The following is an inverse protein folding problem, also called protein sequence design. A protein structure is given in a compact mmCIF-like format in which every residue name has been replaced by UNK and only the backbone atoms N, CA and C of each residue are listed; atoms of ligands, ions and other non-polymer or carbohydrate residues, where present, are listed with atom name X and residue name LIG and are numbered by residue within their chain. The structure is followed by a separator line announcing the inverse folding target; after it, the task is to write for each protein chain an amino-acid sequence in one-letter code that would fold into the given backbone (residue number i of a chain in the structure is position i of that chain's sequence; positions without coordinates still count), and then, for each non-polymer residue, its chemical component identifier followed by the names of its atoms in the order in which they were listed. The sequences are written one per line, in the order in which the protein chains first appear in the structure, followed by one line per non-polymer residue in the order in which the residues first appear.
data_IF_407874043544
#
_entry.id   IF_407874043544
#
_cell.length_a   1.000
_cell.length_b   1.000
_cell.length_c   1.000
_cell.angle_alpha   90.00
_cell.angle_beta   90.00
_cell.angle_gamma   90.00
#
_symmetry.space_group_name_H-M   'P 1'
#
loop_
_entity.id
_entity.type
_entity.pdbx_description
1 polymer ?
#
# COMPACT_ATOMS: atom_id res chain seq x y z
N UNK A 1 -16.45 42.98 3.55
CA UNK A 1 -17.78 42.45 4.91
C UNK A 1 -17.38 42.09 5.47
N UNK A 2 -17.94 43.08 7.30
CA UNK A 2 -17.02 42.45 8.45
C UNK A 2 -18.54 41.50 8.81
N UNK A 3 -18.49 39.93 8.77
CA UNK A 3 -18.89 38.97 9.57
C UNK A 3 -19.19 39.31 11.14
N UNK A 4 -20.78 40.00 11.48
CA UNK A 4 -21.27 39.93 12.29
C UNK A 4 -22.52 38.50 12.95
N UNK A 5 -21.77 37.80 14.12
CA UNK A 5 -22.33 36.83 14.53
C UNK A 5 -23.00 37.58 15.55
N UNK A 6 -25.03 37.04 15.49
CA UNK A 6 -25.60 37.50 16.59
C UNK A 6 -25.24 36.74 18.05
N UNK A 7 -26.02 37.66 18.81
CA UNK A 7 -25.68 37.33 20.30
C UNK A 7 -26.22 36.21 20.64
N UNK A 8 -27.49 35.27 20.01
CA UNK A 8 -28.00 34.33 19.85
C UNK A 8 -27.23 33.04 19.36
N UNK A 9 -26.26 33.07 18.41
CA UNK A 9 -25.42 32.59 17.68
C UNK A 9 -24.48 32.24 18.79
N UNK A 10 -24.07 33.59 19.70
CA UNK A 10 -22.44 33.12 20.63
C UNK A 10 -23.21 32.31 21.70
N UNK A 11 -24.42 32.78 22.11
CA UNK A 11 -24.67 31.49 23.51
C UNK A 11 -25.04 30.18 23.17
N UNK A 12 -25.23 29.92 21.90
CA UNK A 12 -25.28 28.92 21.48
C UNK A 12 -24.16 28.11 21.27
N UNK A 13 -22.39 28.80 20.82
CA UNK A 13 -21.51 28.15 20.56
C UNK A 13 -20.94 28.20 22.43
N UNK A 14 -21.46 29.13 23.35
CA UNK A 14 -21.03 28.90 24.49
C UNK A 14 -21.57 27.75 25.00
N UNK A 15 -22.72 27.71 25.12
CA UNK A 15 -23.32 26.31 25.35
C UNK A 15 -22.48 24.98 25.04
N UNK A 16 -22.41 25.34 23.41
CA UNK A 16 -21.57 23.82 23.36
C UNK A 16 -20.04 23.67 23.37
N UNK A 17 -19.49 24.79 23.49
CA UNK A 17 -18.42 24.70 24.41
C UNK A 17 -18.16 23.96 25.98
N UNK A 18 -19.07 24.47 26.39
CA UNK A 18 -19.34 23.81 28.16
C UNK A 18 -19.59 22.41 27.94
N UNK A 19 -20.55 22.04 27.03
CA UNK A 19 -21.01 20.35 26.84
C UNK A 19 -19.49 20.10 26.17
N UNK A 20 -18.74 20.48 24.92
CA UNK A 20 -17.32 19.72 24.71
C UNK A 20 -16.28 19.29 25.79
N UNK A 21 -16.23 20.57 26.42
CA UNK A 21 -15.12 20.82 27.64
C UNK A 21 -15.10 19.84 28.36
N UNK A 22 -16.64 19.21 28.97
CA UNK A 22 -17.31 18.02 29.88
C UNK A 22 -16.73 16.88 28.92
N UNK A 23 -16.67 17.00 27.68
CA UNK A 23 -16.45 15.28 26.95
C UNK A 23 -14.89 15.67 26.49
N UNK A 24 -14.41 16.64 27.06
CA UNK A 24 -12.50 16.35 26.79
C UNK A 24 -12.53 16.74 25.58
N UNK A 25 -13.56 17.41 24.74
CA UNK A 25 -13.35 17.73 23.53
C UNK A 25 -13.19 19.22 23.07
N UNK A 26 -12.55 19.67 22.09
CA UNK A 26 -12.09 21.10 22.09
C UNK A 26 -12.79 21.70 21.00
N UNK A 27 -13.74 22.71 21.23
CA UNK A 27 -14.60 23.75 20.22
C UNK A 27 -13.80 23.95 19.03
N UNK A 28 -12.58 24.55 18.66
CA UNK A 28 -12.39 25.19 17.74
C UNK A 28 -12.20 24.03 16.80
N UNK A 29 -11.10 22.83 17.16
CA UNK A 29 -11.02 21.41 16.43
C UNK A 29 -12.85 21.02 16.21
N UNK A 30 -13.36 20.90 16.77
CA UNK A 30 -14.75 20.16 16.62
C UNK A 30 -15.52 21.46 15.03
N UNK A 31 -15.23 22.74 15.12
CA UNK A 31 -15.76 23.84 14.48
C UNK A 31 -14.89 23.54 13.08
N UNK A 32 -13.93 23.08 13.13
CA UNK A 32 -12.69 22.94 12.18
C UNK A 32 -13.24 21.06 11.22
N UNK A 33 -13.57 20.41 11.92
CA UNK A 33 -13.91 19.70 11.55
C UNK A 33 -15.47 19.55 10.73
N UNK A 34 -16.38 20.40 11.77
CA UNK A 34 -17.57 20.73 10.90
C UNK A 34 -17.19 21.54 9.71
N UNK A 35 -16.23 22.30 9.12
CA UNK A 35 -16.04 23.28 8.43
C UNK A 35 -15.78 22.68 7.00
N UNK A 36 -15.06 21.37 7.77
CA UNK A 36 -13.78 20.40 6.83
C UNK A 36 -15.19 19.12 6.22
N UNK A 37 -16.17 18.69 6.89
CA UNK A 37 -17.02 17.92 6.67
C UNK A 37 -17.87 18.25 5.81
N UNK A 38 -17.71 17.18 4.55
CA UNK A 38 -18.55 17.46 3.20
C UNK A 38 -19.03 16.39 3.63
N UNK A 39 -20.39 16.29 3.60
CA UNK A 39 -21.47 15.45 4.07
C UNK A 39 -21.39 14.07 2.99
N UNK A 40 -20.41 13.77 2.62
CA UNK A 40 -20.10 12.67 1.86
C UNK A 40 -20.22 11.33 2.38
N UNK A 41 -20.72 10.56 1.67
CA UNK A 41 -21.44 9.29 2.33
C UNK A 41 -20.28 8.24 2.49
N UNK A 42 -20.23 7.43 3.22
CA UNK A 42 -18.96 6.50 3.10
C UNK A 42 -18.59 6.09 1.75
N UNK A 43 -20.02 5.23 1.18
CA UNK A 43 -19.85 4.77 -0.23
C UNK A 43 -18.85 5.69 -1.09
N UNK A 44 -19.37 7.03 -0.94
CA UNK A 44 -18.46 7.87 -2.33
C UNK A 44 -17.56 8.32 -1.60
N UNK A 45 -16.67 8.60 -0.17
CA UNK A 45 -15.44 8.47 0.37
C UNK A 45 -14.58 7.43 0.11
N UNK A 46 -15.16 6.03 -0.04
CA UNK A 46 -14.19 5.08 -0.43
C UNK A 46 -14.30 4.82 -1.68
N UNK A 47 -14.65 5.21 -2.55
CA UNK A 47 -14.92 5.18 -3.82
C UNK A 47 -15.57 3.50 -3.80
N UNK A 48 -16.23 3.32 -3.23
CA UNK A 48 -16.80 2.28 -3.23
C UNK A 48 -17.13 1.25 -4.78
N UNK A 49 -17.82 2.13 -5.13
CA UNK A 49 -18.18 1.48 -6.60
C UNK A 49 -17.25 1.37 -7.82
N UNK A 50 -16.68 2.33 -7.53
CA UNK A 50 -15.13 1.86 -8.77
C UNK A 50 -14.16 0.93 -7.87
N UNK A 51 -14.08 0.89 -6.65
CA UNK A 51 -13.18 -0.34 -6.11
C UNK A 51 -13.99 -1.75 -6.75
N UNK A 52 -14.92 -1.95 -6.13
CA UNK A 52 -15.62 -3.23 -6.57
C UNK A 52 -16.12 -3.46 -8.14
N UNK A 53 -15.79 -2.43 -8.80
CA UNK A 53 -15.83 -2.47 -10.15
C UNK A 53 -14.38 -3.13 -11.08
N UNK A 54 -13.48 -3.33 -10.55
CA UNK A 54 -11.97 -3.17 -10.71
C UNK A 54 -12.04 -5.02 -11.46
N UNK A 55 -12.67 -5.83 -10.99
CA UNK A 55 -12.10 -7.06 -10.65
C UNK A 55 -12.90 -7.52 -12.17
N UNK A 56 -11.85 -8.23 -13.11
CA UNK A 56 -12.06 -8.65 -14.35
C UNK A 56 -11.26 -9.71 -14.80
N UNK A 57 -12.08 -10.96 -14.29
CA UNK A 57 -11.59 -12.35 -14.12
C UNK A 57 -11.75 -12.76 -15.88
N UNK A 58 -10.67 -13.65 -16.57
CA UNK A 58 -10.49 -13.85 -17.84
C UNK A 58 -11.08 -15.08 -18.12
N UNK A 59 -11.40 -15.99 -17.05
CA UNK A 59 -11.74 -17.78 -17.33
C UNK A 59 -13.58 -17.32 -16.40
N UNK A 60 -13.95 -18.54 -16.42
CA UNK A 60 -14.91 -18.97 -16.16
C UNK A 60 -15.46 -19.05 -14.62
N UNK A 61 -13.87 -20.10 -14.24
CA UNK A 61 -14.04 -20.35 -12.80
C UNK A 61 -13.86 -19.02 -11.57
N UNK A 62 -15.00 -19.40 -10.59
CA UNK A 62 -15.27 -18.35 -9.79
C UNK A 62 -14.08 -17.76 -8.95
N UNK A 63 -13.65 -19.22 -8.62
CA UNK A 63 -11.83 -18.79 -7.53
C UNK A 63 -11.22 -17.96 -8.38
N UNK A 64 -10.77 -17.44 -9.46
CA UNK A 64 -10.33 -16.16 -10.19
C UNK A 64 -10.98 -14.92 -10.10
N UNK A 65 -11.70 -14.52 -9.06
CA UNK A 65 -12.60 -13.68 -8.87
C UNK A 65 -11.88 -13.59 -7.14
N UNK A 66 -11.68 -14.28 -6.58
CA UNK A 66 -11.46 -14.29 -5.32
C UNK A 66 -9.35 -13.83 -5.03
N UNK A 67 -9.15 -15.04 -6.34
CA UNK A 67 -7.24 -14.65 -6.45
C UNK A 67 -7.40 -13.07 -6.89
N UNK A 68 -8.31 -12.44 -7.77
CA UNK A 68 -8.05 -10.81 -7.79
C UNK A 68 -8.27 -10.32 -6.92
N UNK A 69 -9.40 -10.08 -5.81
CA UNK A 69 -9.78 -9.27 -4.95
C UNK A 69 -8.31 -9.63 -3.78
N UNK A 70 -8.11 -10.83 -3.67
CA UNK A 70 -6.94 -10.96 -2.70
C UNK A 70 -5.68 -10.35 -3.21
N UNK A 71 -5.54 -10.32 -4.49
CA UNK A 71 -4.24 -9.73 -4.95
C UNK A 71 -4.06 -8.37 -5.15
N UNK A 72 -5.33 -7.79 -4.83
CA UNK A 72 -5.75 -6.05 -4.75
C UNK A 72 -5.67 -5.57 -2.99
N UNK A 73 -5.92 -6.35 -2.51
CA UNK A 73 -5.78 -6.59 -0.89
C UNK A 73 -4.23 -6.65 -0.61
N UNK A 74 -4.00 -7.79 -0.62
CA UNK A 74 -1.60 -7.64 -0.75
C UNK A 74 -1.83 -5.71 -1.65
N UNK A 75 -1.52 -5.45 -2.58
CA UNK A 75 -1.72 -4.39 -3.07
C UNK A 75 -1.63 -3.12 -1.99
N UNK A 76 -3.06 -2.86 -1.69
CA UNK A 76 -3.60 -2.26 -0.66
C UNK A 76 -2.61 -2.20 0.97
N UNK A 77 -2.29 -3.64 1.07
CA UNK A 77 -1.33 -3.43 2.45
C UNK A 77 -0.02 -2.95 1.76
N UNK A 78 0.25 -3.14 1.04
CA UNK A 78 1.54 -3.08 0.24
C UNK A 78 1.79 -1.05 -0.03
N UNK A 79 0.74 -0.23 0.20
CA UNK A 79 0.01 0.62 0.30
C UNK A 79 0.22 1.40 1.39
N UNK A 80 -0.28 0.20 2.26
CA UNK A 80 -0.48 1.21 3.98
C UNK A 80 1.19 1.07 4.35
N UNK A 81 1.86 0.01 3.93
CA UNK A 81 3.15 0.07 4.13
C UNK A 81 4.08 1.22 3.94
N UNK A 82 4.06 1.42 2.23
CA UNK A 82 4.90 2.07 1.78
C UNK A 82 4.50 3.80 2.54
N UNK A 83 2.77 4.14 2.91
CA UNK A 83 2.98 5.47 3.65
C UNK A 83 3.73 5.26 5.05
N UNK A 84 3.66 4.13 5.79
CA UNK A 84 4.51 4.40 7.10
C UNK A 84 5.73 4.80 7.07
N UNK A 85 6.56 4.18 5.41
CA UNK A 85 8.20 4.34 5.16
C UNK A 85 8.18 5.80 4.79
N UNK A 86 7.45 6.25 3.96
CA UNK A 86 7.10 7.82 3.02
C UNK A 86 7.07 8.36 4.11
N UNK A 87 6.11 8.60 5.08
CA UNK A 87 6.22 9.24 6.41
C UNK A 87 7.19 9.30 7.23
N UNK A 88 8.22 8.70 7.81
CA UNK A 88 9.53 8.46 8.25
C UNK A 88 10.60 9.40 7.51
N UNK A 89 10.67 8.95 6.07
CA UNK A 89 11.64 9.38 5.17
C UNK A 89 11.22 11.22 5.30
N UNK A 90 10.20 11.06 4.96
CA UNK A 90 9.58 12.78 5.11
C UNK A 90 9.88 13.51 6.24
N UNK A 91 9.85 13.04 7.27
CA UNK A 91 9.88 13.57 8.68
C UNK A 91 11.60 14.22 8.56
N UNK A 92 11.12 15.49 8.93
CA UNK A 92 12.23 16.63 9.37
C UNK A 92 13.01 16.28 10.18
N UNK A 93 12.35 16.33 11.56
CA UNK A 93 12.93 16.19 12.90
C UNK A 93 11.95 14.69 13.58
N UNK A 94 12.59 13.67 13.26
CA UNK A 94 12.40 12.49 13.26
C UNK A 94 12.96 12.01 14.79
N UNK A 95 11.55 11.63 15.60
CA UNK A 95 11.21 11.36 16.69
C UNK A 95 11.67 9.93 16.81
N UNK A 96 12.38 9.10 17.73
CA UNK A 96 12.19 7.84 18.27
C UNK A 96 10.75 7.33 18.11
N UNK A 97 9.97 7.86 19.31
CA UNK A 97 8.36 7.79 19.31
C UNK A 97 7.93 7.57 17.82
N UNK A 98 7.73 8.80 17.08
CA UNK A 98 7.27 8.43 15.78
C UNK A 98 8.10 7.59 14.95
N UNK A 99 9.07 6.97 14.80
CA UNK A 99 9.82 6.39 14.28
C UNK A 99 9.08 4.72 15.38
N UNK A 100 9.54 4.65 16.11
CA UNK A 100 9.04 3.24 16.67
C UNK A 100 6.95 3.23 16.62
N UNK A 101 6.12 4.19 16.59
CA UNK A 101 5.16 3.90 16.02
C UNK A 101 4.78 3.71 14.81
N UNK A 102 5.50 4.56 13.85
CA UNK A 102 5.14 3.86 12.13
C UNK A 102 5.61 2.19 12.13
N UNK A 103 6.79 2.30 12.13
CA UNK A 103 7.34 0.58 12.45
C UNK A 103 6.28 -0.43 13.53
N UNK A 104 6.00 -0.02 13.83
CA UNK A 104 4.82 -1.26 14.83
C UNK A 104 3.32 -1.07 13.59
N UNK A 105 3.37 -0.21 12.44
CA UNK A 105 2.56 -0.21 12.03
C UNK A 105 2.40 -0.94 10.86
N UNK A 106 3.97 -1.15 9.84
CA UNK A 106 4.49 -1.83 8.99
C UNK A 106 4.48 -3.46 9.79
N UNK A 107 5.41 -3.76 10.87
CA UNK A 107 4.71 -5.18 11.57
C UNK A 107 3.59 -5.55 11.86
N UNK A 108 2.28 -4.53 12.03
CA UNK A 108 1.71 -5.33 12.06
C UNK A 108 0.45 -5.57 10.95
N UNK A 109 0.68 -4.97 9.73
CA UNK A 109 0.24 -5.04 8.13
C UNK A 109 0.92 -6.14 7.37
N UNK A 110 2.33 -6.40 7.82
CA UNK A 110 2.61 -7.52 7.43
C UNK A 110 2.47 -8.65 7.98
N UNK A 111 2.00 -8.72 9.12
CA UNK A 111 1.40 -9.59 9.69
C UNK A 111 -0.07 -10.16 9.95
N UNK A 112 -0.97 -9.43 9.39
CA UNK A 112 -1.85 -9.06 9.01
C UNK A 112 -2.16 -10.25 7.65
N UNK A 113 -1.18 -9.51 6.58
CA UNK A 113 -0.85 -9.58 5.32
C UNK A 113 -0.74 -11.53 5.28
N UNK A 114 0.05 -11.79 6.05
CA UNK A 114 0.64 -12.98 6.50
C UNK A 114 -0.67 -13.96 6.61
N UNK A 115 -0.84 -13.53 7.84
CA UNK A 115 -2.25 -14.28 8.39
C UNK A 115 -3.02 -14.65 7.32
N UNK A 116 -3.54 -13.89 6.27
CA UNK A 116 -4.67 -13.52 5.52
C UNK A 116 -4.04 -14.22 4.33
N UNK A 117 -2.97 -14.98 4.07
CA UNK A 117 -2.50 -15.93 3.02
C UNK A 117 -3.81 -16.70 3.11
N UNK A 118 -3.94 -17.52 4.25
CA UNK A 118 -5.02 -18.51 4.30
C UNK A 118 -5.98 -18.67 3.47
N UNK A 119 -6.42 -17.21 3.20
CA UNK A 119 -7.58 -16.78 1.92
C UNK A 119 -7.05 -17.94 0.46
N UNK A 120 -5.90 -18.17 0.08
CA UNK A 120 -5.46 -18.52 -0.79
C UNK A 120 -5.40 -19.74 -0.91
N UNK A 121 -4.56 -20.68 0.09
CA UNK A 121 -4.43 -21.94 0.13
C UNK A 121 -5.59 -23.11 0.91
N UNK A 122 -6.72 -22.38 1.59
CA UNK A 122 -7.65 -22.48 2.17
C UNK A 122 -8.81 -22.50 1.47
N UNK A 123 -8.95 -21.14 1.21
CA UNK A 123 -10.07 -20.52 0.63
C UNK A 123 -10.19 -20.74 -0.73
N UNK A 124 -9.84 -21.02 -1.84
CA UNK A 124 -9.54 -21.80 -3.06
C UNK A 124 -9.71 -22.92 -3.62
N UNK A 125 -10.35 -23.44 -4.59
CA UNK A 125 -10.46 -24.73 -4.82
C UNK A 125 -9.23 -24.98 -5.69
N UNK A 126 -8.21 -26.14 -5.36
CA UNK A 126 -6.95 -26.00 -6.04
C UNK A 126 -7.22 -26.48 -7.37
N UNK A 127 -8.33 -26.98 -7.68
CA UNK A 127 -8.44 -27.41 -9.51
C UNK A 127 -9.05 -26.54 -10.45
N UNK A 128 -9.37 -25.99 -9.59
CA UNK A 128 -10.13 -24.10 -10.35
C UNK A 128 -8.47 -23.71 -10.57
N UNK A 129 -7.79 -23.18 -9.73
CA UNK A 129 -6.82 -22.78 -9.71
C UNK A 129 -5.81 -22.98 -10.71
N UNK A 130 -5.59 -24.57 -10.78
CA UNK A 130 -4.83 -25.15 -11.79
C UNK A 130 -5.64 -24.90 -13.32
N UNK A 131 -6.73 -24.61 -13.13
CA UNK A 131 -7.35 -24.46 -14.27
C UNK A 131 -7.04 -22.89 -15.37
N UNK A 132 -7.18 -22.16 -14.49
CA UNK A 132 -7.11 -21.06 -14.32
C UNK A 132 -5.39 -20.04 -14.73
N UNK A 133 -4.78 -20.22 -13.93
CA UNK A 133 -3.53 -19.83 -13.30
C UNK A 133 -2.53 -19.80 -14.80
N UNK A 134 -2.55 -20.49 -16.03
CA UNK A 134 -2.44 -20.55 -17.03
C UNK A 134 -2.51 -19.36 -18.09
N UNK A 135 -3.69 -18.75 -17.37
CA UNK A 135 -4.53 -17.36 -18.34
C UNK A 135 -3.74 -16.08 -17.80
N UNK A 136 -3.50 -16.54 -16.63
CA UNK A 136 -2.88 -15.54 -15.56
C UNK A 136 -1.07 -15.19 -16.90
N UNK A 137 -0.98 -16.02 -16.87
CA UNK A 137 0.70 -15.82 -17.42
C UNK A 137 0.63 -14.50 -18.87
N UNK A 138 1.74 -13.64 -18.51
CA UNK A 138 3.44 -13.66 -18.03
C UNK A 138 2.93 -13.05 -16.44
N UNK A 139 1.79 -12.65 -16.04
CA UNK A 139 1.97 -11.81 -14.83
C UNK A 139 2.29 -12.27 -13.78
N UNK A 140 2.90 -12.12 -13.01
CA UNK A 140 3.82 -12.70 -11.60
C UNK A 140 3.51 -11.34 -10.77
N UNK A 141 3.64 -11.87 -9.25
CA UNK A 141 3.90 -11.13 -8.06
C UNK A 141 5.05 -10.42 -8.04
N UNK A 142 6.18 -11.05 -9.01
CA UNK A 142 7.56 -9.92 -9.44
C UNK A 142 7.16 -9.02 -10.17
N UNK A 143 6.02 -8.65 -10.40
CA UNK A 143 5.76 -7.44 -10.84
C UNK A 143 5.43 -6.43 -10.32
N UNK A 144 5.29 -6.41 -9.01
CA UNK A 144 4.35 -5.48 -7.80
C UNK A 144 5.52 -4.38 -7.70
N UNK A 145 5.42 -3.23 -8.20
CA UNK A 145 6.33 -1.92 -7.65
C UNK A 145 6.42 -1.56 -6.48
N UNK A 146 5.22 -1.48 -5.86
CA UNK A 146 4.82 -1.37 -4.20
C UNK A 146 6.06 -2.18 -3.26
N UNK A 147 5.70 -3.61 -3.31
CA UNK A 147 6.78 -4.32 -3.22
C UNK A 147 7.93 -4.17 -3.03
N UNK A 148 8.49 -3.99 -4.80
CA UNK A 148 10.00 -3.82 -4.70
C UNK A 148 10.62 -1.99 -4.37
N UNK A 149 9.62 -1.31 -4.02
CA UNK A 149 9.58 0.13 -3.13
C UNK A 149 9.79 -0.12 -1.48
N UNK A 150 9.07 -1.14 -1.71
CA UNK A 150 9.64 -1.24 0.05
C UNK A 150 11.24 -2.34 0.19
N UNK A 151 11.11 -2.87 -0.43
CA UNK A 151 12.54 -3.81 -0.76
C UNK A 151 13.39 -2.39 -0.24
N UNK A 152 13.31 -1.41 -1.52
CA UNK A 152 14.01 -0.20 -1.71
C UNK A 152 14.70 0.23 -0.42
N UNK A 153 13.50 0.98 -0.18
CA UNK A 153 13.31 1.59 1.32
C UNK A 153 14.39 0.74 2.68
N UNK A 154 14.46 -0.69 2.49
CA UNK A 154 14.19 -0.60 3.76
C UNK A 154 15.41 -2.16 3.93
N UNK A 155 16.35 -1.54 2.84
CA UNK A 155 17.98 -2.46 2.91
C UNK A 155 18.88 -1.83 1.85
N UNK A 156 20.02 -2.09 2.02
CA UNK A 156 21.18 -1.97 1.41
C UNK A 156 20.89 -2.52 -0.10
N UNK A 157 20.82 -1.51 -1.20
CA UNK A 157 20.64 -1.99 -2.82
C UNK A 157 21.98 -3.02 -2.77
N UNK A 158 22.89 -3.17 -2.37
CA UNK A 158 24.14 -4.50 -2.49
C UNK A 158 23.36 -5.61 -2.02
N UNK A 159 22.05 -5.63 -0.92
CA UNK A 159 21.73 -6.68 -0.58
C UNK A 159 20.38 -7.50 -1.88
N UNK A 160 19.89 -6.38 -2.63
CA UNK A 160 19.13 -6.45 -3.40
C UNK A 160 19.91 -6.83 -4.60
N UNK A 161 21.34 -6.73 -4.84
CA UNK A 161 21.62 -7.78 -6.42
C UNK A 161 21.61 -8.78 -6.00
N UNK A 162 21.59 -9.44 -7.14
CA UNK A 162 21.57 -11.20 -7.73
C UNK A 162 22.29 -11.41 -6.98
N UNK A 163 22.38 -13.01 -6.33
CA UNK A 163 23.67 -13.24 -6.22
C UNK A 163 24.98 -13.55 -6.34
N UNK A 164 24.87 -14.33 -8.28
CA UNK A 164 25.76 -14.15 -9.27
C UNK A 164 26.65 -13.28 -9.24
N UNK A 165 25.92 -11.85 -8.98
CA UNK A 165 26.49 -10.37 -9.19
C UNK A 165 27.65 -10.06 -7.64
N UNK A 166 26.48 -10.12 -6.52
CA UNK A 166 26.56 -9.36 -4.96
C UNK A 166 28.41 -9.08 -5.10
N UNK A 167 28.70 -10.53 -5.24
CA UNK A 167 30.09 -10.35 -5.39
C UNK A 167 31.57 -9.64 -5.91
N UNK A 168 31.05 -8.94 -7.27
CA UNK A 168 31.51 -8.39 -8.37
C UNK A 168 31.37 -7.00 -7.96
N UNK A 169 29.76 -6.21 -7.97
CA UNK A 169 29.26 -5.50 -7.31
C UNK A 169 29.29 -4.92 -6.07
N UNK A 170 30.24 -5.54 -5.05
CA UNK A 170 29.82 -5.01 -3.51
C UNK A 170 30.70 -3.70 -3.14
N UNK A 171 31.64 -3.47 -4.17
CA UNK A 171 32.36 -1.99 -3.67
C UNK A 171 31.57 -0.61 -4.85
N UNK A 172 30.69 -1.51 -5.73
CA UNK A 172 30.45 -0.39 -6.90
C UNK A 172 29.52 0.64 -6.38
N UNK A 173 29.30 1.89 -6.76
CA UNK A 173 28.83 3.13 -5.73
C UNK A 173 27.99 3.96 -7.39
N UNK A 174 27.82 3.25 -8.31
CA UNK A 174 27.14 4.03 -9.14
C UNK A 174 25.58 2.62 -8.90
N UNK A 175 24.55 3.90 -8.75
CA UNK A 175 23.72 3.29 -8.30
C UNK A 175 23.02 2.73 -9.80
N UNK A 176 22.82 3.11 -10.79
CA UNK A 176 22.34 2.62 -11.82
C UNK A 176 22.79 1.16 -12.27
N UNK A 177 24.03 0.89 -11.53
CA UNK A 177 24.98 -0.52 -12.22
C UNK A 177 24.23 -1.52 -11.03
N UNK A 178 24.17 -1.06 -9.94
CA UNK A 178 23.21 -1.93 -8.82
C UNK A 178 21.70 -2.00 -9.43
N UNK A 179 21.22 -1.06 -9.97
CA UNK A 179 20.10 -1.36 -10.11
C UNK A 179 19.64 -2.13 -11.52
N UNK A 180 21.03 -2.43 -12.44
CA UNK A 180 20.43 -2.86 -13.31
C UNK A 180 20.61 -4.40 -12.78
N UNK A 181 20.87 -4.69 -11.97
CA UNK A 181 21.67 -6.06 -11.68
C UNK A 181 20.82 -6.90 -10.38
N UNK A 182 19.53 -6.07 -9.92
CA UNK A 182 18.80 -6.63 -9.08
C UNK A 182 18.09 -8.05 -9.50
N UNK A 183 17.80 -8.64 -8.07
CA UNK A 183 17.30 -10.13 -8.21
C UNK A 183 16.20 -10.07 -9.15
N UNK A 184 15.15 -9.38 -8.88
CA UNK A 184 13.98 -9.66 -9.72
C UNK A 184 14.08 -9.25 -10.88
N UNK A 185 15.37 -8.53 -11.74
CA UNK A 185 15.61 -8.12 -12.96
C UNK A 185 15.87 -9.32 -13.46
N UNK A 186 16.90 -10.13 -12.98
CA UNK A 186 17.53 -11.42 -13.48
C UNK A 186 16.04 -12.46 -13.84
N UNK A 187 15.26 -12.54 -12.38
CA UNK A 187 14.17 -13.73 -12.87
C UNK A 187 13.70 -13.07 -13.86
N UNK A 188 13.28 -11.90 -14.37
CA UNK A 188 12.57 -11.54 -16.02
C UNK A 188 13.22 -11.05 -16.76
N UNK A 189 14.50 -12.30 -17.05
CA UNK A 189 15.52 -12.33 -18.30
C UNK A 189 15.22 -13.68 -18.67
N UNK A 190 15.21 -13.96 -19.42
CA UNK A 190 15.80 -15.50 -20.05
C UNK A 190 17.01 -16.33 -20.33
N UNK A 191 16.93 -17.11 -19.65
CA UNK A 191 18.14 -17.41 -19.43
C UNK A 191 19.42 -18.11 -20.31
N UNK A 192 18.39 -18.26 -21.75
CA UNK A 192 18.90 -19.27 -22.87
C UNK A 192 19.21 -18.10 -23.48
N UNK A 193 18.75 -16.75 -23.46
CA UNK A 193 18.80 -15.62 -24.69
C UNK A 193 19.01 -14.21 -24.44
N UNK A 194 19.15 -14.10 -22.93
CA UNK A 194 19.36 -13.10 -22.59
C UNK A 194 18.59 -12.44 -22.86
N UNK A 195 17.70 -12.17 -23.14
CA UNK A 195 16.43 -11.00 -23.62
C UNK A 195 15.82 -10.89 -22.27
N UNK A 196 15.07 -10.06 -22.49
CA UNK A 196 14.12 -9.30 -21.22
C UNK A 196 12.76 -10.26 -21.74
N UNK A 197 12.32 -10.70 -21.04
CA UNK A 197 11.10 -11.05 -20.87
C UNK A 197 10.00 -10.12 -21.35
N UNK A 198 8.84 -10.43 -21.93
CA UNK A 198 7.60 -9.03 -21.84
C UNK A 198 7.22 -8.47 -20.76
N UNK A 199 7.31 -9.32 -19.20
CA UNK A 199 7.04 -8.82 -17.85
C UNK A 199 7.99 -7.69 -17.84
N UNK A 200 9.53 -7.92 -17.83
CA UNK A 200 10.25 -7.07 -17.72
C UNK A 200 10.53 -5.57 -18.96
N UNK A 201 9.79 -5.97 -19.79
CA UNK A 201 9.39 -4.50 -20.88
C UNK A 201 8.26 -3.66 -20.51
N UNK A 202 7.28 -3.87 -19.46
CA UNK A 202 6.38 -3.40 -19.40
C UNK A 202 6.64 -2.95 -17.88
N UNK A 203 7.53 -3.52 -17.11
CA UNK A 203 7.79 -2.89 -16.19
C UNK A 203 9.04 -1.67 -16.10
#
# INVERSE_FOLDING_TARGET
MSFTVSDAVLARLEKLKDKLDKEGQNLELYLDHLYESDYVNYWDYINLDALLSLQHPRTKYPDEKTFIIYHQITELYFRLIRNCIELIADEKNLSAEFFIKQMKRVNNYFRHLTDSFSIMYEGMDREQFLAFRLALMPASGFQSAQYRMIEIYSTDIHQLVSDSKRNELKTETDIEKLYAHLYWKQGATELETGKKTLTLRQF
#
